data_IF_892951974773
#
_entry.id   IF_892951974773
#
_cell.length_a   1.000
_cell.length_b   1.000
_cell.length_c   1.000
_cell.angle_alpha   90.00
_cell.angle_beta   90.00
_cell.angle_gamma   90.00
#
_symmetry.space_group_name_H-M   'P 1'
#
loop_
_entity.id
_entity.type
_entity.pdbx_description
1 polymer ?
#
# COMPACT_ATOMS: atom_id res chain seq x y z
N UNK A 1 -12.99 -16.77 -17.49
CA UNK A 1 -12.26 -17.49 -15.78
C UNK A 1 -11.90 -17.08 -14.89
N UNK A 2 -12.20 -17.11 -14.00
CA UNK A 2 -11.70 -16.02 -13.00
C UNK A 2 -10.04 -16.18 -12.54
N UNK A 3 -9.89 -17.55 -12.45
CA UNK A 3 -8.33 -18.38 -12.13
C UNK A 3 -7.51 -17.83 -13.33
N UNK A 4 -7.82 -17.79 -14.58
CA UNK A 4 -6.97 -16.94 -15.58
C UNK A 4 -6.48 -15.56 -14.84
N UNK A 5 -7.59 -14.99 -14.53
CA UNK A 5 -7.24 -13.51 -14.45
C UNK A 5 -6.58 -13.77 -13.04
N UNK A 6 -6.26 -14.25 -11.80
CA UNK A 6 -5.78 -14.61 -11.17
C UNK A 6 -4.18 -14.78 -11.58
N UNK A 7 -3.84 -15.80 -12.30
CA UNK A 7 -2.62 -16.22 -12.76
C UNK A 7 -2.01 -14.72 -13.43
N UNK A 8 -2.64 -14.05 -14.28
CA UNK A 8 -1.89 -13.22 -14.98
C UNK A 8 -2.42 -11.70 -14.51
N UNK A 9 -2.48 -11.44 -13.08
CA UNK A 9 -2.33 -10.09 -12.91
C UNK A 9 -1.50 -9.94 -12.57
N UNK A 10 -1.20 -10.57 -11.26
CA UNK A 10 0.07 -9.74 -10.49
C UNK A 10 1.06 -8.86 -11.15
N UNK A 11 1.58 -9.39 -11.97
CA UNK A 11 3.01 -9.17 -12.79
C UNK A 11 2.39 -7.65 -13.73
N UNK A 12 1.45 -7.55 -14.49
CA UNK A 12 0.90 -6.02 -14.57
C UNK A 12 0.71 -5.29 -14.15
N UNK A 13 -0.31 -5.96 -12.79
CA UNK A 13 -0.53 -4.97 -11.88
C UNK A 13 0.63 -4.20 -11.05
N UNK A 14 1.59 -4.99 -10.58
CA UNK A 14 2.74 -4.03 -9.90
C UNK A 14 3.65 -3.52 -10.94
N UNK A 15 3.61 -3.77 -12.13
CA UNK A 15 4.51 -3.31 -13.56
C UNK A 15 3.76 -1.90 -13.73
N UNK A 16 2.91 -1.91 -13.55
CA UNK A 16 1.83 -0.67 -13.50
C UNK A 16 2.07 0.68 -12.41
N UNK A 17 1.96 0.09 -11.38
CA UNK A 17 2.06 0.61 -9.96
C UNK A 17 3.36 1.28 -9.59
N UNK A 18 4.06 1.03 -10.67
CA UNK A 18 5.97 1.34 -10.45
C UNK A 18 6.16 1.78 -11.87
N UNK A 19 5.69 1.91 -12.91
CA UNK A 19 5.93 2.29 -14.17
C UNK A 19 6.51 3.87 -14.51
N UNK A 20 7.65 3.52 -15.35
CA UNK A 20 8.48 4.74 -15.67
C UNK A 20 8.51 4.64 -17.15
N UNK A 21 7.26 5.41 -17.73
CA UNK A 21 7.23 5.57 -18.90
C UNK A 21 8.32 6.56 -20.30
N UNK A 22 8.11 7.50 -19.05
CA UNK A 22 9.11 8.81 -19.43
C UNK A 22 7.99 9.88 -19.62
N UNK A 23 6.58 9.47 -19.45
CA UNK A 23 5.50 10.90 -18.84
C UNK A 23 5.30 10.48 -18.06
N UNK A 24 5.43 11.79 -17.13
CA UNK A 24 5.12 11.97 -15.50
C UNK A 24 3.79 11.48 -15.50
N UNK A 25 2.74 12.35 -15.88
CA UNK A 25 1.70 12.34 -16.16
C UNK A 25 0.72 10.89 -16.55
N UNK A 26 1.10 10.34 -17.13
CA UNK A 26 1.05 8.83 -17.58
C UNK A 26 1.30 8.01 -16.59
N UNK A 27 2.33 8.14 -16.38
CA UNK A 27 2.81 7.28 -14.95
C UNK A 27 2.00 7.85 -13.47
N UNK A 28 1.52 8.79 -13.19
CA UNK A 28 0.63 9.61 -11.83
C UNK A 28 -0.49 8.90 -12.24
N UNK A 29 -0.70 8.93 -13.43
CA UNK A 29 -2.16 8.27 -13.67
C UNK A 29 -2.64 6.94 -13.36
N UNK A 30 -1.45 6.43 -14.04
CA UNK A 30 -1.44 4.41 -13.61
C UNK A 30 -1.39 4.24 -12.15
N UNK A 31 -0.64 4.90 -11.24
CA UNK A 31 -0.44 4.97 -10.12
C UNK A 31 -1.79 5.23 -8.94
N UNK A 32 -2.51 6.27 -9.37
CA UNK A 32 -3.98 6.48 -9.17
C UNK A 32 -4.98 4.84 -9.57
N UNK A 33 -5.02 4.72 -10.68
CA UNK A 33 -5.93 3.13 -10.72
C UNK A 33 -5.48 2.00 -10.37
N UNK A 34 -3.94 2.35 -9.67
CA UNK A 34 -3.55 0.62 -9.16
C UNK A 34 -3.95 1.50 -7.57
N UNK A 35 -3.96 2.64 -6.84
CA UNK A 35 -4.06 2.58 -5.78
C UNK A 35 -5.53 2.67 -5.12
N UNK A 36 -6.37 2.98 -6.52
CA UNK A 36 -8.09 2.35 -6.19
C UNK A 36 -8.36 1.36 -6.19
N UNK A 37 -7.48 0.06 -7.17
CA UNK A 37 -7.92 -1.19 -7.76
C UNK A 37 -7.54 -2.04 -6.52
N UNK A 38 -6.18 -1.49 -5.38
CA UNK A 38 -6.12 -2.20 -4.88
C UNK A 38 -6.35 -3.23 -4.13
N UNK A 39 -7.22 -2.66 -3.32
CA UNK A 39 -8.49 -3.75 -2.20
C UNK A 39 -8.53 -4.75 -3.00
N UNK A 40 -9.61 -4.48 -4.55
CA UNK A 40 -9.56 -5.66 -4.98
C UNK A 40 -8.71 -6.17 -5.61
N UNK A 41 -7.83 -6.08 -5.95
CA UNK A 41 -6.40 -6.91 -6.55
C UNK A 41 -5.80 -7.60 -5.40
N UNK A 42 -6.17 -7.21 -4.06
CA UNK A 42 -5.23 -7.77 -3.43
C UNK A 42 -6.92 -8.89 -2.46
N UNK A 43 -8.21 -8.61 -2.42
CA UNK A 43 -9.34 -9.68 -2.57
C UNK A 43 -9.06 -10.87 -3.35
N UNK A 44 -8.85 -10.41 -4.78
CA UNK A 44 -8.42 -11.39 -5.49
C UNK A 44 -7.59 -12.05 -5.69
N UNK A 45 -6.09 -11.47 -5.26
CA UNK A 45 -5.03 -12.51 -5.17
C UNK A 45 -4.89 -13.32 -3.75
N UNK A 46 -5.76 -13.19 -2.82
CA UNK A 46 -5.41 -13.05 -1.03
C UNK A 46 -4.40 -12.98 -0.78
N UNK A 47 -3.99 -13.16 0.62
CA UNK A 47 -3.20 -13.26 1.01
C UNK A 47 -1.43 -13.53 0.35
N UNK A 48 -2.05 -14.65 -0.15
CA UNK A 48 -0.60 -15.11 -0.85
C UNK A 48 -0.15 -14.22 -2.15
N UNK A 49 -1.26 -13.13 -2.84
CA UNK A 49 -0.48 -12.62 -3.45
C UNK A 49 0.27 -10.98 -2.48
N UNK A 50 -0.41 -10.86 -1.53
CA UNK A 50 0.24 -10.23 -0.64
C UNK A 50 1.48 -10.30 -0.60
N UNK A 51 1.85 -11.54 0.11
CA UNK A 51 3.14 -12.09 0.59
C UNK A 51 4.24 -12.13 -0.93
N UNK A 52 3.75 -12.23 -2.09
CA UNK A 52 4.82 -12.17 -3.16
C UNK A 52 4.72 -11.20 -3.64
N UNK A 53 3.90 -10.21 -3.94
CA UNK A 53 4.70 -8.57 -4.70
C UNK A 53 3.55 -7.29 -4.05
N UNK A 54 2.53 -7.52 -3.85
CA UNK A 54 1.13 -6.71 -3.60
C UNK A 54 1.72 -5.99 -2.26
N UNK A 55 2.67 -6.11 -1.53
CA UNK A 55 2.71 -5.80 -0.12
C UNK A 55 4.02 -4.68 -0.80
N UNK A 56 5.34 -4.87 -1.43
CA UNK A 56 6.46 -4.01 -1.55
C UNK A 56 5.34 -2.91 -2.76
N UNK A 57 4.75 -3.36 -3.41
CA UNK A 57 3.80 -2.33 -4.30
C UNK A 57 3.06 -1.47 -3.48
N UNK A 58 2.23 -1.62 -2.39
CA UNK A 58 1.55 -0.58 -1.64
C UNK A 58 2.46 0.63 -0.92
N UNK A 59 4.06 -0.14 -0.84
CA UNK A 59 4.44 0.62 -0.02
C UNK A 59 5.39 1.63 -0.61
N UNK A 60 5.44 0.89 -2.30
CA UNK A 60 6.17 2.15 -3.70
C UNK A 60 4.57 3.20 -3.89
N UNK A 61 3.91 2.47 -3.77
CA UNK A 61 3.02 3.61 -3.93
C UNK A 61 2.88 4.45 -2.87
N UNK A 62 3.05 4.37 -1.68
CA UNK A 62 2.89 4.99 -0.46
C UNK A 62 4.17 5.58 -0.11
N UNK A 63 5.45 5.12 -0.31
CA UNK A 63 6.93 5.83 -0.36
C UNK A 63 7.32 6.45 -1.32
N UNK A 64 7.31 6.14 -2.52
CA UNK A 64 7.99 6.41 -4.05
C UNK A 64 8.94 5.45 -4.19
N UNK A 65 9.44 4.51 -3.28
CA UNK A 65 10.70 3.69 -2.69
C UNK A 65 10.49 2.44 -3.27
N UNK A 66 10.84 2.11 -4.64
CA UNK A 66 11.15 0.75 -5.39
C UNK A 66 11.89 -0.23 -4.54
N UNK A 67 11.81 -1.09 -4.02
CA UNK A 67 12.03 -2.18 -3.01
C UNK A 67 12.85 -2.81 -4.47
N UNK A 68 14.27 -3.14 -5.04
CA UNK A 68 15.03 -3.78 -5.93
C UNK A 68 15.71 -3.57 -7.23
N UNK A 69 15.98 -1.91 -7.45
CA UNK A 69 16.95 -1.56 -8.45
C UNK A 69 18.54 -1.06 -6.92
N UNK A 70 19.29 -2.04 -7.18
CA UNK A 70 20.62 -2.28 -6.67
C UNK A 70 21.37 -1.00 -7.32
N UNK A 71 21.72 -0.05 -6.53
CA UNK A 71 22.88 0.92 -6.47
C UNK A 71 23.19 1.73 -7.84
N UNK A 72 22.69 3.03 -7.37
CA UNK A 72 23.00 4.42 -7.71
C UNK A 72 22.39 5.45 -8.32
N UNK A 73 20.67 4.98 -8.19
CA UNK A 73 19.60 6.44 -7.54
C UNK A 73 18.52 5.43 -7.42
N UNK A 74 18.06 5.75 -5.81
CA UNK A 74 17.10 5.91 -4.89
C UNK A 74 16.36 7.33 -5.83
N UNK A 75 15.90 6.64 -6.63
CA UNK A 75 14.41 7.75 -7.06
C UNK A 75 13.79 7.82 -6.68
N UNK A 76 13.62 8.61 -5.72
CA UNK A 76 12.67 9.15 -4.89
C UNK A 76 11.45 9.82 -5.79
N UNK A 77 10.70 8.92 -5.90
CA UNK A 77 9.73 9.22 -7.23
C UNK A 77 8.23 9.92 -5.71
N UNK A 78 7.96 11.18 -6.14
CA UNK A 78 6.96 12.12 -5.60
C UNK A 78 5.79 11.45 -5.73
N UNK A 79 5.29 11.46 -4.59
CA UNK A 79 3.91 10.00 -4.71
C UNK A 79 2.72 11.20 -5.20
N UNK A 80 1.69 10.53 -6.10
CA UNK A 80 0.58 11.70 -6.60
C UNK A 80 0.25 12.22 -5.52
N UNK A 81 -0.23 13.41 -5.17
CA UNK A 81 -1.29 13.41 -3.91
C UNK A 81 -2.93 12.63 -3.80
N UNK A 82 -3.49 12.26 -5.59
CA UNK A 82 -4.60 11.80 -5.71
C UNK A 82 -3.90 10.23 -4.80
N UNK A 83 -3.09 9.59 -5.71
CA UNK A 83 -2.39 8.16 -4.98
C UNK A 83 -2.53 8.30 -3.55
N UNK A 84 -2.18 9.06 -2.08
CA UNK A 84 -2.08 9.11 -0.96
C UNK A 84 -3.63 9.09 -0.72
N UNK A 85 -4.13 10.48 -1.04
CA UNK A 85 -5.87 10.36 -0.60
C UNK A 85 -6.20 9.12 -0.85
N UNK A 86 -6.15 8.29 -2.23
CA UNK A 86 -6.65 7.01 -2.09
C UNK A 86 -6.46 5.62 -1.27
N UNK A 87 -5.23 5.61 -1.38
CA UNK A 87 -4.59 4.33 -0.23
C UNK A 87 -5.58 4.71 1.13
N UNK A 88 -5.12 6.30 1.75
CA UNK A 88 -5.62 6.43 2.94
C UNK A 88 -6.93 6.03 2.94
N UNK A 89 -7.82 6.31 2.12
CA UNK A 89 -9.60 6.30 1.82
C UNK A 89 -9.61 4.86 2.11
N UNK A 90 -8.70 3.61 1.61
CA UNK A 90 -9.32 2.60 1.72
C UNK A 90 -8.23 0.83 2.73
N UNK A 91 -7.35 2.19 3.39
CA UNK A 91 -6.39 1.50 3.79
C UNK A 91 -6.76 0.38 4.92
N UNK A 92 -7.89 1.12 5.46
CA UNK A 92 -8.96 -0.18 6.21
C UNK A 92 -9.31 -1.45 5.75
N UNK A 93 -9.78 -1.34 4.91
CA UNK A 93 -10.32 -2.57 3.79
C UNK A 93 -8.90 -3.40 3.45
N UNK A 94 -7.93 -2.71 3.06
CA UNK A 94 -6.69 -3.83 2.90
C UNK A 94 -6.30 -4.31 4.30
N UNK A 95 -5.94 -3.99 5.51
CA UNK A 95 -5.76 -4.45 6.75
C UNK A 95 -6.53 -5.39 6.60
N UNK A 96 -8.16 -5.11 6.55
CA UNK A 96 -9.07 -6.26 7.14
C UNK A 96 -9.21 -7.65 5.83
N UNK A 97 -8.47 -7.29 4.80
CA UNK A 97 -8.40 -8.64 4.01
C UNK A 97 -6.79 -9.11 4.60
N UNK A 98 -5.99 -8.57 4.87
CA UNK A 98 -5.03 -9.14 4.81
C UNK A 98 -4.68 -9.67 6.60
N UNK A 99 -5.65 -9.19 7.09
CA UNK A 99 -5.72 -9.69 8.56
C UNK A 99 -4.79 -8.94 9.56
N UNK A 100 -4.65 -9.45 10.74
CA UNK A 100 -4.05 -8.24 11.58
C UNK A 100 -2.58 -8.92 11.52
N UNK A 101 -2.06 -10.05 11.55
CA UNK A 101 -0.73 -10.86 11.64
C UNK A 101 -0.18 -10.23 10.56
N UNK A 102 -0.14 -9.82 9.22
CA UNK A 102 0.15 -9.20 8.08
C UNK A 102 0.42 -7.98 8.38
N UNK A 103 -0.37 -6.76 9.62
CA UNK A 103 -0.57 -5.52 10.01
C UNK A 103 0.88 -5.43 10.40
N UNK A 104 0.93 -6.25 11.97
CA UNK A 104 2.16 -6.01 12.54
C UNK A 104 3.30 -6.29 11.96
N UNK A 105 3.65 -7.25 11.22
CA UNK A 105 4.78 -7.71 10.75
C UNK A 105 5.61 -8.42 11.33
N UNK A 106 6.55 -8.63 10.63
CA UNK A 106 7.81 -9.57 11.54
C UNK A 106 8.94 -8.40 11.92
N UNK A 107 9.47 -8.42 13.03
CA UNK A 107 10.42 -7.99 13.69
C UNK A 107 11.26 -6.94 12.58
N UNK A 108 11.77 -7.79 11.99
CA UNK A 108 12.78 -6.90 10.84
C UNK A 108 11.97 -5.71 10.07
N UNK A 109 10.31 -6.25 9.83
CA UNK A 109 9.24 -4.97 8.82
C UNK A 109 9.20 -3.64 10.46
N UNK A 110 9.37 -4.42 11.71
CA UNK A 110 9.08 -3.16 12.30
C UNK A 110 10.40 -2.25 12.69
N UNK A 111 11.55 -2.91 12.95
CA UNK A 111 12.93 -1.77 12.66
C UNK A 111 12.96 -1.17 11.77
N UNK A 112 12.51 -1.65 10.88
CA UNK A 112 12.62 -0.89 9.40
C UNK A 112 11.62 0.08 9.11
N UNK A 113 10.37 -0.20 9.87
CA UNK A 113 9.39 0.98 9.49
C UNK A 113 8.35 0.55 8.65
N UNK A 114 8.51 -0.12 7.99
CA UNK A 114 8.19 -1.08 6.77
C UNK A 114 6.62 -1.89 7.34
N UNK A 115 6.15 -1.89 8.55
CA UNK A 115 4.62 -2.85 8.66
C UNK A 115 4.04 -1.83 8.64
N UNK A 116 2.80 -2.52 9.08
CA UNK A 116 1.82 -1.73 8.50
C UNK A 116 1.47 -0.45 9.65
N UNK A 117 1.51 -0.46 10.92
CA UNK A 117 1.08 0.50 12.03
C UNK A 117 2.24 1.44 11.70
N UNK A 118 3.87 1.11 11.73
CA UNK A 118 4.28 1.99 10.98
C UNK A 118 4.29 3.01 9.95
N UNK A 119 3.51 2.36 9.12
CA UNK A 119 2.82 3.02 7.56
C UNK A 119 2.01 4.00 8.08
N UNK A 120 1.02 3.26 8.76
CA UNK A 120 -0.10 4.09 9.30
C UNK A 120 0.20 5.35 10.17
N UNK A 121 0.86 5.13 11.01
CA UNK A 121 1.86 6.51 11.71
C UNK A 121 2.37 7.21 11.26
N UNK A 122 3.23 7.08 10.20
CA UNK A 122 4.46 8.22 9.70
C UNK A 122 3.86 8.54 8.55
N UNK A 123 2.92 7.55 7.33
CA UNK A 123 2.94 8.02 6.25
C UNK A 123 1.53 8.37 6.05
N UNK A 124 0.39 8.51 7.13
CA UNK A 124 -0.94 8.93 7.03
C UNK A 124 -1.52 9.36 8.08
N UNK A 125 -1.10 9.03 9.35
CA UNK A 125 -1.08 10.10 10.33
C UNK A 125 -0.86 11.82 10.54
N UNK A 126 0.32 11.68 10.18
CA UNK A 126 1.67 12.67 9.97
C UNK A 126 1.47 13.24 8.49
N UNK A 127 0.63 12.76 7.50
CA UNK A 127 0.53 13.82 6.30
C UNK A 127 0.41 15.01 6.31
N UNK A 128 1.23 15.71 5.71
CA UNK A 128 0.61 17.42 5.56
C UNK A 128 -0.74 17.65 4.68
N UNK A 129 -0.96 16.41 4.50
CA UNK A 129 -2.56 16.50 3.24
C UNK A 129 -3.65 15.89 4.46
N UNK A 130 -4.66 17.01 4.28
CA UNK A 130 -5.93 17.22 5.51
C UNK A 130 -6.60 16.19 5.17
N UNK A 131 -7.11 15.65 3.70
CA UNK A 131 -7.46 14.59 3.60
C UNK A 131 -7.33 13.51 3.22
N UNK A 132 -5.97 13.03 3.06
CA UNK A 132 -5.26 11.92 4.14
C UNK A 132 -5.35 11.62 5.26
N UNK A 133 -5.54 12.47 6.16
CA UNK A 133 -5.54 12.33 7.71
C UNK A 133 -6.41 12.37 8.06
N UNK A 134 -7.84 12.52 7.08
CA UNK A 134 -9.30 12.58 7.51
C UNK A 134 -9.70 11.20 7.15
N UNK A 135 -9.29 10.79 6.10
CA UNK A 135 -9.58 9.22 5.55
C UNK A 135 -8.82 7.96 6.56
N UNK A 136 -8.44 8.54 7.41
CA UNK A 136 -7.52 7.41 7.84
C UNK A 136 -8.41 7.31 9.76
N UNK A 137 -8.39 8.79 9.61
CA UNK A 137 -9.10 9.25 10.84
C UNK A 137 -10.66 8.82 11.07
N UNK A 138 -11.46 9.02 10.08
CA UNK A 138 -12.80 8.18 9.61
C UNK A 138 -12.59 6.69 9.79
N UNK A 139 -11.27 6.13 9.68
CA UNK A 139 -11.63 4.49 9.89
C UNK A 139 -10.88 3.99 10.78
N UNK A 140 -10.42 4.78 11.31
CA UNK A 140 -9.79 4.21 12.62
C UNK A 140 -10.52 3.60 13.84
N UNK A 141 -11.69 3.38 13.67
CA UNK A 141 -12.50 2.14 14.58
C UNK A 141 -12.22 1.02 14.10
N UNK A 142 -12.43 1.28 12.48
CA UNK A 142 -12.19 -0.41 12.07
C UNK A 142 -10.67 -1.02 12.15
N UNK A 143 -9.94 -0.16 11.97
CA UNK A 143 -8.12 -0.22 12.05
C UNK A 143 -8.24 -0.73 13.37
N UNK A 144 -8.41 0.41 14.44
CA UNK A 144 -8.15 -0.63 15.87
C UNK A 144 -8.77 -1.39 15.99
N UNK A 145 -10.17 -1.99 15.84
CA UNK A 145 -10.91 -3.30 16.43
C UNK A 145 -9.85 -4.52 15.84
N UNK A 146 -9.28 -4.29 14.53
CA UNK A 146 -8.18 -5.26 13.77
C UNK A 146 -6.70 -5.62 15.41
N UNK A 147 -6.40 -4.51 15.97
CA UNK A 147 -5.22 -4.35 16.69
C UNK A 147 -5.36 -5.78 17.76
N UNK A 148 -4.34 -6.19 18.17
CA UNK A 148 -4.30 -7.30 19.12
C UNK A 148 -4.44 -6.38 20.59
N UNK A 149 -5.01 -6.54 20.97
CA UNK A 149 -5.33 -5.73 23.40
C UNK A 149 -4.16 -5.48 23.61
N UNK A 150 -2.90 -5.59 23.31
CA UNK A 150 -1.62 -5.39 23.36
C UNK A 150 -1.37 -3.88 22.67
N UNK A 151 -1.92 -4.10 21.51
CA UNK A 151 -1.50 -2.99 21.04
C UNK A 151 -2.65 -1.63 20.71
N UNK A 152 -3.73 -1.42 21.51
CA UNK A 152 -4.49 -0.77 21.83
C UNK A 152 -4.77 0.17 22.76
N UNK A 153 -3.71 0.10 23.44
CA UNK A 153 -2.99 0.53 25.07
C UNK A 153 -2.19 0.95 24.74
#
# INVERSE_FOLDING_TARGET
DIVAVQKHLLRPFVHLATISSGDENIDAEMRVYCAYSLPAVILLLSNEGWKMSLRECFLALVTGIQSGKSNNSSQNITVPLPVKRCLASSFHTVCQIIGPEAMIGTTKEQDTGRDLISVFQTHFLRDTDDTVRLNIIRNLPSILALLPSKEKN
#
